data_IF_992842642746
#
_entry.id   IF_992842642746
#
_cell.length_a   1.000
_cell.length_b   1.000
_cell.length_c   1.000
_cell.angle_alpha   90.00
_cell.angle_beta   90.00
_cell.angle_gamma   90.00
#
_symmetry.space_group_name_H-M   'P 1'
#
loop_
_entity.id
_entity.type
_entity.pdbx_description
1 polymer ?
#
# COMPACT_ATOMS: atom_id res chain seq x y z
N UNK A 1 -13.32 11.01 5.62
CA UNK A 1 -12.50 11.67 6.19
C UNK A 1 -13.07 13.02 6.30
N UNK A 2 -12.76 13.91 7.44
CA UNK A 2 -13.40 15.28 7.51
C UNK A 2 -12.31 16.42 7.23
N UNK A 3 -12.36 17.26 6.13
CA UNK A 3 -11.54 18.33 5.68
C UNK A 3 -12.19 19.59 6.33
N UNK A 4 -11.33 20.07 7.44
CA UNK A 4 -11.93 21.39 8.29
C UNK A 4 -11.02 22.58 7.24
N UNK A 5 -11.73 23.46 6.56
CA UNK A 5 -10.99 25.09 5.86
C UNK A 5 -12.02 25.73 6.84
N UNK A 6 -10.90 26.30 7.64
CA UNK A 6 -11.78 27.30 8.60
C UNK A 6 -11.96 28.91 8.18
N UNK A 7 -11.60 28.76 6.42
CA UNK A 7 -11.77 30.43 6.09
C UNK A 7 -12.29 29.70 4.47
N UNK A 8 -13.35 30.28 4.58
CA UNK A 8 -13.80 30.48 3.01
C UNK A 8 -13.00 31.23 1.73
N UNK A 9 -13.03 30.23 0.89
CA UNK A 9 -11.85 30.65 -0.24
C UNK A 9 -12.23 32.64 -0.56
N UNK A 10 -10.71 32.98 -0.83
CA UNK A 10 -11.20 34.45 -1.69
C UNK A 10 -11.86 34.80 -2.78
N UNK A 11 -11.57 33.48 -3.60
CA UNK A 11 -12.10 33.28 -5.28
C UNK A 11 -12.42 32.16 -5.44
N UNK A 12 -13.01 31.69 -6.74
CA UNK A 12 -12.94 30.59 -6.91
C UNK A 12 -11.38 30.04 -7.83
N UNK A 13 -10.65 30.82 -8.51
CA UNK A 13 -9.64 30.11 -8.88
C UNK A 13 -8.95 29.46 -7.31
N UNK A 14 -8.73 30.35 -6.20
CA UNK A 14 -7.83 29.54 -5.10
C UNK A 14 -9.02 28.16 -4.07
N UNK A 15 -10.59 28.44 -4.45
CA UNK A 15 -11.08 27.56 -4.27
C UNK A 15 -10.92 25.78 -5.52
N UNK A 16 -10.35 26.24 -6.61
CA UNK A 16 -9.93 24.81 -7.31
C UNK A 16 -8.88 24.50 -7.11
N UNK A 17 -7.78 25.66 -6.61
CA UNK A 17 -6.68 24.54 -6.36
C UNK A 17 -6.73 24.36 -5.01
N UNK A 18 -7.19 24.44 -4.03
CA UNK A 18 -7.71 24.22 -2.62
C UNK A 18 -7.91 22.77 -2.92
N UNK A 19 -9.42 22.66 -4.06
CA UNK A 19 -9.83 21.31 -4.22
C UNK A 19 -8.41 20.21 -5.16
N UNK A 20 -8.07 20.97 -5.93
CA UNK A 20 -7.23 19.84 -6.58
C UNK A 20 -5.91 19.28 -5.53
N UNK A 21 -5.60 20.49 -4.40
CA UNK A 21 -4.63 20.08 -3.70
C UNK A 21 -5.25 18.44 -3.23
N UNK A 22 -6.95 18.72 -2.06
CA UNK A 22 -7.04 17.88 -1.85
C UNK A 22 -7.40 16.67 -2.16
N UNK A 23 -7.75 16.78 -3.29
CA UNK A 23 -7.75 15.54 -4.28
C UNK A 23 -6.52 14.81 -4.57
N UNK A 24 -5.07 15.62 -4.97
CA UNK A 24 -3.63 14.74 -4.47
C UNK A 24 -3.80 14.35 -3.37
N UNK A 25 -3.79 15.09 -2.18
CA UNK A 25 -3.88 14.10 -0.80
C UNK A 25 -4.17 13.40 -0.72
N UNK A 26 -5.69 12.84 -1.27
CA UNK A 26 -6.60 11.84 -1.10
C UNK A 26 -6.50 10.72 -1.73
N UNK A 27 -5.58 11.00 -2.91
CA UNK A 27 -5.42 10.00 -4.60
C UNK A 27 -3.89 9.11 -3.65
N UNK A 28 -3.09 10.06 -3.08
CA UNK A 28 -2.25 9.69 -2.47
C UNK A 28 -2.12 8.69 -1.01
N UNK A 29 -2.96 9.17 -0.08
CA UNK A 29 -3.26 8.16 0.82
C UNK A 29 -3.74 7.32 0.36
N UNK A 30 -4.90 7.27 -0.43
CA UNK A 30 -5.50 6.10 -1.34
C UNK A 30 -4.50 4.73 -1.57
N UNK A 31 -3.58 5.16 -2.61
CA UNK A 31 -2.58 4.52 -3.11
C UNK A 31 -1.71 3.80 -1.49
N UNK A 32 -1.07 4.57 -1.03
CA UNK A 32 -0.35 4.67 0.13
C UNK A 32 -1.22 3.46 1.33
N UNK A 33 -2.77 3.26 1.47
CA UNK A 33 -3.22 2.44 2.37
C UNK A 33 -3.64 1.19 1.31
N UNK A 34 -3.84 0.81 -0.10
CA UNK A 34 -4.05 -0.09 -0.96
C UNK A 34 -2.53 -0.70 -0.36
N UNK A 35 -1.37 -0.15 -0.90
CA UNK A 35 -0.27 -1.02 -1.08
C UNK A 35 0.35 -1.51 0.14
N UNK A 36 0.07 -0.87 1.19
CA UNK A 36 0.29 -1.44 2.75
C UNK A 36 -0.52 -2.17 2.81
N UNK A 37 -2.19 -2.30 2.08
CA UNK A 37 -3.17 -3.74 3.06
C UNK A 37 -2.67 -4.89 2.07
N UNK A 38 -1.72 -4.87 1.52
CA UNK A 38 -1.34 -5.95 0.90
C UNK A 38 0.07 -6.48 1.26
N UNK A 39 0.65 -6.23 2.00
CA UNK A 39 1.84 -6.66 2.59
C UNK A 39 1.37 -6.74 4.02
N UNK A 40 0.76 -6.06 4.85
CA UNK A 40 0.10 -6.40 6.19
C UNK A 40 -0.55 -7.11 6.54
N UNK A 41 -1.96 -6.43 5.28
CA UNK A 41 -3.65 -7.53 5.63
C UNK A 41 -3.95 -8.89 5.09
N UNK A 42 -3.90 -8.66 3.56
CA UNK A 42 -3.67 -9.76 2.64
C UNK A 42 -2.71 -9.70 1.85
N UNK A 43 -1.66 -10.97 2.05
CA UNK A 43 -0.54 -11.24 1.26
C UNK A 43 -0.76 -11.34 -0.09
N UNK A 44 0.32 -10.43 -1.21
CA UNK A 44 -0.21 -10.85 -2.58
C UNK A 44 1.02 -11.68 -2.88
N UNK A 45 -0.54 -12.77 -2.61
CA UNK A 45 -0.63 -14.26 -3.09
C UNK A 45 -1.84 -15.07 -3.68
N UNK A 46 -1.61 -16.03 -4.53
CA UNK A 46 -2.90 -16.48 -4.96
C UNK A 46 -3.81 -17.03 -4.01
N UNK A 47 -5.14 -17.21 -4.58
CA UNK A 47 -6.21 -17.74 -3.90
C UNK A 47 -5.84 -19.26 -4.02
N UNK A 48 -6.09 -20.03 -3.04
CA UNK A 48 -5.78 -21.43 -2.79
C UNK A 48 -6.25 -22.30 -4.58
N UNK A 49 -7.35 -21.85 -4.83
CA UNK A 49 -7.81 -22.27 -6.14
C UNK A 49 -7.55 -21.76 -7.31
N UNK A 50 -6.82 -21.11 -7.22
CA UNK A 50 -6.02 -20.11 -8.86
C UNK A 50 -4.67 -20.94 -9.21
N UNK A 51 -4.30 -21.03 -10.43
CA UNK A 51 -3.62 -21.31 -11.19
C UNK A 51 -2.25 -20.38 -10.89
N UNK A 52 -0.90 -21.18 -10.12
CA UNK A 52 -0.05 -20.45 -10.05
C UNK A 52 1.17 -21.06 -10.51
N UNK A 53 2.61 -20.81 -10.75
CA UNK A 53 3.71 -20.95 -11.13
C UNK A 53 4.79 -20.33 -9.94
N UNK A 54 5.45 -21.75 -9.33
CA UNK A 54 5.72 -21.39 -8.34
C UNK A 54 7.74 -22.03 -8.53
N UNK A 55 8.65 -21.35 -9.09
CA UNK A 55 9.93 -21.21 -9.30
C UNK A 55 11.19 -21.39 -8.81
N UNK A 56 12.00 -22.30 -7.76
CA UNK A 56 13.15 -21.73 -7.16
C UNK A 56 13.91 -21.46 -8.32
N UNK A 57 14.35 -20.29 -7.75
CA UNK A 57 15.59 -19.76 -8.47
C UNK A 57 16.97 -19.51 -7.76
N UNK A 58 17.44 -20.78 -6.66
CA UNK A 58 18.63 -20.94 -5.88
C UNK A 58 18.24 -20.17 -4.75
N UNK A 59 18.77 -18.18 -4.77
CA UNK A 59 18.86 -17.70 -3.93
C UNK A 59 17.27 -17.12 -3.07
N UNK A 60 16.07 -17.75 -4.01
CA UNK A 60 14.87 -16.77 -3.74
C UNK A 60 14.06 -17.99 -4.96
N UNK A 61 12.32 -17.49 -4.77
CA UNK A 61 11.40 -18.01 -4.94
C UNK A 61 10.61 -16.65 -6.05
N UNK A 62 10.04 -17.87 -7.60
CA UNK A 62 9.34 -16.52 -8.07
C UNK A 62 8.55 -16.96 -7.96
N UNK A 63 7.17 -16.01 -7.80
CA UNK A 63 5.90 -16.97 -7.76
C UNK A 63 5.36 -16.06 -9.12
N UNK A 64 4.34 -16.93 -10.08
CA UNK A 64 3.69 -16.53 -11.04
C UNK A 64 2.20 -16.67 -11.43
N UNK A 65 1.40 -15.37 -10.94
CA UNK A 65 0.35 -15.49 -11.58
C UNK A 65 -0.55 -15.01 -11.93
N UNK A 66 -1.79 -15.18 -12.34
CA UNK A 66 -3.14 -14.21 -13.06
C UNK A 66 -3.84 -13.20 -12.46
N UNK A 67 -4.09 -12.52 -11.92
CA UNK A 67 -5.36 -11.57 -11.02
C UNK A 67 -6.10 -11.08 -12.42
N UNK A 68 -7.78 -11.77 -12.76
CA UNK A 68 -7.91 -10.82 -13.56
C UNK A 68 -7.54 -10.64 -15.48
N UNK A 69 -6.80 -9.36 -15.21
CA UNK A 69 -5.93 -8.94 -16.65
C UNK A 69 -4.67 -8.59 -16.10
N UNK A 70 -4.41 -9.02 -14.31
CA UNK A 70 -2.88 -8.52 -14.15
C UNK A 70 -1.82 -9.90 -14.44
N UNK A 71 -0.74 -9.75 -14.72
CA UNK A 71 0.17 -10.95 -14.71
C UNK A 71 1.07 -10.35 -13.62
N UNK A 72 0.75 -11.37 -12.24
CA UNK A 72 1.30 -10.48 -11.07
C UNK A 72 2.50 -11.63 -11.21
N UNK A 73 3.82 -11.22 -10.49
CA UNK A 73 5.36 -11.72 -10.21
C UNK A 73 5.73 -11.22 -9.09
N UNK A 74 5.89 -12.47 -7.92
CA UNK A 74 6.89 -12.27 -6.92
C UNK A 74 7.79 -12.64 -6.32
N UNK A 75 8.81 -12.03 -6.80
CA UNK A 75 9.84 -12.26 -6.27
C UNK A 75 10.24 -12.37 -4.46
N UNK A 76 10.90 -13.38 -3.67
CA UNK A 76 10.83 -13.36 -2.44
C UNK A 76 11.58 -14.49 -1.76
N UNK A 77 12.76 -14.24 -0.97
CA UNK A 77 13.49 -15.30 -0.35
C UNK A 77 13.14 -16.55 0.53
N UNK A 78 13.94 -17.67 0.45
CA UNK A 78 13.57 -18.70 0.90
C UNK A 78 12.54 -18.69 2.41
N UNK A 79 12.96 -17.64 3.45
CA UNK A 79 11.81 -17.11 4.54
C UNK A 79 10.84 -16.21 4.18
N UNK A 80 10.00 -16.72 2.83
CA UNK A 80 9.35 -15.54 2.56
C UNK A 80 9.20 -14.15 2.85
N UNK A 81 10.01 -13.54 2.47
CA UNK A 81 10.41 -12.22 2.47
C UNK A 81 10.38 -11.38 1.43
N UNK A 82 8.80 -10.88 0.85
CA UNK A 82 8.90 -10.37 -0.70
C UNK A 82 10.19 -9.18 -0.93
N UNK A 83 10.44 -9.69 -1.90
CA UNK A 83 11.78 -8.90 -1.79
C UNK A 83 10.81 -7.42 -2.95
N UNK A 84 10.34 -7.78 -4.39
CA UNK A 84 9.82 -7.50 -4.96
C UNK A 84 8.39 -7.63 -5.75
N UNK A 85 7.19 -7.01 -6.12
CA UNK A 85 6.00 -7.36 -6.42
C UNK A 85 5.87 -6.54 -7.63
N UNK A 86 5.99 -6.96 -8.90
CA UNK A 86 5.00 -6.71 -10.11
C UNK A 86 4.01 -6.88 -10.56
N UNK A 87 3.25 -6.22 -11.05
CA UNK A 87 1.86 -6.64 -11.68
C UNK A 87 2.33 -5.83 -13.20
N UNK A 88 1.86 -6.43 -14.02
CA UNK A 88 1.60 -6.24 -15.51
C UNK A 88 0.11 -5.98 -16.70
N UNK A 89 -0.55 -5.17 -16.82
CA UNK A 89 -1.83 -5.62 -17.83
C UNK A 89 -1.17 -4.51 -18.80
N UNK A 90 -2.36 -4.78 -19.97
CA UNK A 90 -2.14 -3.81 -21.30
C UNK A 90 -1.95 -2.70 -21.11
N UNK A 91 -2.17 -1.87 -20.10
CA UNK A 91 -2.58 -0.75 -19.89
C UNK A 91 -1.52 0.26 -18.77
N UNK A 92 -0.98 -0.82 -18.02
CA UNK A 92 -0.12 -0.15 -16.89
C UNK A 92 1.12 -1.60 -16.81
N UNK A 93 2.06 -0.75 -16.04
CA UNK A 93 3.22 -2.08 -15.76
C UNK A 93 3.68 -1.10 -14.24
N UNK A 94 3.45 -1.98 -13.09
CA UNK A 94 4.38 -1.26 -11.45
C UNK A 94 5.04 -2.64 -10.91
N UNK A 95 5.61 -2.11 -10.59
CA UNK A 95 6.65 -2.43 -9.41
C UNK A 95 7.19 -2.38 -8.32
N UNK A 96 6.75 -2.61 -7.06
CA UNK A 96 7.36 -2.45 -5.29
C UNK A 96 7.94 -3.01 -4.78
N UNK A 97 8.71 -2.70 -3.94
CA UNK A 97 9.99 -3.29 -3.89
C UNK A 97 10.10 -2.96 -2.35
N UNK A 98 9.17 -3.92 -1.22
CA UNK A 98 9.01 -3.59 0.04
C UNK A 98 9.93 -3.67 1.30
N UNK A 99 10.59 -2.73 1.93
CA UNK A 99 11.49 -2.88 2.89
C UNK A 99 10.79 -2.81 4.17
N UNK A 100 11.38 -4.51 3.93
CA UNK A 100 10.39 -5.74 5.42
C UNK A 100 11.96 -5.72 6.22
N UNK A 101 11.44 -5.45 7.63
CA UNK A 101 12.50 -5.77 8.89
C UNK A 101 11.90 -7.13 10.19
N UNK A 102 12.76 -7.92 10.27
CA UNK A 102 11.94 -8.73 10.73
C UNK A 102 12.34 -8.47 12.20
N UNK A 103 11.31 -9.01 12.93
CA UNK A 103 10.81 -9.10 14.34
C UNK A 103 10.50 -10.47 14.64
N UNK A 104 9.93 -10.34 16.25
CA UNK A 104 9.80 -11.97 17.03
C UNK A 104 8.17 -11.82 16.59
N UNK A 105 7.66 -11.46 15.97
CA UNK A 105 5.83 -11.48 15.31
C UNK A 105 6.41 -12.00 13.67
N UNK A 106 7.30 -11.46 12.92
CA UNK A 106 7.18 -11.79 12.08
C UNK A 106 8.05 -10.54 11.07
N UNK A 107 7.13 -10.58 9.87
CA UNK A 107 7.72 -9.05 9.10
C UNK A 107 6.79 -7.97 9.39
N UNK A 108 7.50 -6.97 9.49
CA UNK A 108 7.13 -5.28 9.91
C UNK A 108 7.87 -4.84 8.23
N UNK A 109 6.09 -4.51 7.93
CA UNK A 109 6.74 -3.45 6.62
C UNK A 109 6.92 -1.93 7.09
N UNK A 110 8.73 -1.28 6.88
CA UNK A 110 8.71 -0.23 7.03
C UNK A 110 9.06 1.15 6.14
N UNK A 111 8.60 0.50 4.78
CA UNK A 111 8.34 1.35 3.52
C UNK A 111 8.53 0.45 2.48
N UNK A 112 8.51 1.57 1.47
CA UNK A 112 8.76 0.88 -0.33
C UNK A 112 9.33 1.77 -1.16
N UNK A 113 9.37 1.14 -2.06
CA UNK A 113 9.48 1.86 -3.47
C UNK A 113 9.63 1.09 -4.71
N UNK A 114 8.55 2.34 -5.35
CA UNK A 114 7.52 1.99 -6.48
C UNK A 114 7.84 2.36 -7.99
N UNK A 115 7.42 1.73 -8.55
CA UNK A 115 7.92 2.42 -10.26
C UNK A 115 6.41 2.10 -10.66
N UNK A 116 5.49 2.73 -11.56
CA UNK A 116 4.46 2.93 -12.17
C UNK A 116 4.80 3.94 -13.57
N UNK A 117 4.61 2.70 -14.41
CA UNK A 117 4.61 3.33 -16.05
C UNK A 117 2.50 2.88 -16.71
N UNK A 118 1.92 3.91 -16.98
CA UNK A 118 1.02 3.51 -17.78
C UNK A 118 1.03 3.67 -19.16
N UNK A 119 0.01 3.38 -20.01
CA UNK A 119 0.36 3.07 -21.63
C UNK A 119 0.82 4.55 -21.94
N UNK A 120 0.61 5.81 -21.76
CA UNK A 120 1.12 6.89 -21.69
C UNK A 120 1.73 7.60 -20.81
N UNK A 121 2.94 8.42 -21.22
CA UNK A 121 3.81 9.51 -20.13
C UNK A 121 4.74 8.48 -19.37
N UNK A 122 5.84 9.53 -19.36
CA UNK A 122 6.71 9.23 -18.07
C UNK A 122 6.43 8.58 -16.66
N UNK A 123 7.17 7.15 -17.20
CA UNK A 123 7.14 6.59 -15.69
C UNK A 123 7.50 7.55 -14.08
N UNK A 124 6.70 7.17 -13.50
CA UNK A 124 6.99 7.79 -11.95
C UNK A 124 7.51 6.87 -10.74
N UNK A 125 8.06 7.31 -9.74
CA UNK A 125 8.59 6.69 -9.10
C UNK A 125 8.42 7.40 -7.88
N UNK A 126 8.39 6.30 -7.07
CA UNK A 126 8.01 7.29 -5.56
C UNK A 126 8.66 6.19 -4.34
N UNK A 127 8.94 6.53 -3.47
CA UNK A 127 9.33 6.11 -2.00
C UNK A 127 8.26 6.66 -0.85
N UNK A 128 8.27 5.42 0.19
CA UNK A 128 7.07 5.81 1.14
C UNK A 128 8.51 5.30 2.17
N UNK A 129 8.42 5.90 3.03
CA UNK A 129 8.42 5.17 4.57
C UNK A 129 8.12 5.61 5.79
N UNK A 130 7.61 4.74 6.10
CA UNK A 130 6.18 4.57 7.86
C UNK A 130 7.22 4.18 8.84
N UNK A 131 6.92 4.89 9.84
CA UNK A 131 7.21 5.10 11.30
C UNK A 131 6.03 4.40 12.15
N UNK A 132 5.94 3.64 12.81
CA UNK A 132 4.90 2.79 13.64
C UNK A 132 4.96 3.46 14.94
N UNK A 133 3.72 3.61 15.95
CA UNK A 133 3.43 3.48 16.79
C UNK A 133 2.80 2.41 17.64
N UNK A 134 2.48 2.50 18.92
CA UNK A 134 1.56 1.19 19.95
C UNK A 134 0.41 2.04 20.17
N UNK A 135 -0.95 1.68 19.25
CA UNK A 135 -2.31 1.98 19.67
C UNK A 135 -3.18 0.65 20.36
N UNK A 136 -3.34 1.08 20.96
CA UNK A 136 -4.25 -0.34 21.77
C UNK A 136 -4.03 -1.74 22.14
N UNK A 137 -2.25 -1.50 21.93
CA UNK A 137 -1.67 -3.00 21.49
C UNK A 137 -1.31 -3.67 20.38
N UNK A 138 -1.63 -2.84 19.64
CA UNK A 138 -1.58 -2.88 17.51
C UNK A 138 -0.41 -1.54 16.99
N UNK A 139 0.53 -2.20 16.26
CA UNK A 139 1.45 -1.31 16.10
C UNK A 139 0.82 -1.35 14.27
N UNK A 140 0.43 0.49 14.32
CA UNK A 140 0.23 1.38 13.04
C UNK A 140 1.05 2.10 12.86
N UNK A 141 0.32 2.10 11.54
CA UNK A 141 1.42 3.46 11.06
C UNK A 141 1.42 4.80 12.02
N UNK A 142 2.19 5.75 12.17
CA UNK A 142 2.06 7.19 12.56
C UNK A 142 2.38 8.04 11.87
N UNK A 143 3.49 7.84 11.42
CA UNK A 143 3.99 8.82 10.33
C UNK A 143 4.38 8.22 8.94
N UNK A 144 3.96 8.95 7.86
CA UNK A 144 4.70 8.13 6.49
C UNK A 144 4.33 9.46 5.66
N UNK A 145 5.70 9.39 5.08
CA UNK A 145 6.47 9.97 4.10
C UNK A 145 6.76 9.40 2.69
N UNK A 146 6.06 10.71 2.26
CA UNK A 146 6.09 10.08 0.90
C UNK A 146 6.80 10.91 -0.40
N UNK A 147 7.60 10.07 -1.01
CA UNK A 147 8.89 11.29 -1.85
C UNK A 147 8.57 10.86 -3.11
N UNK A 148 8.30 11.71 -3.65
CA UNK A 148 7.51 11.76 -4.59
C UNK A 148 8.27 13.32 -5.92
N UNK A 149 7.69 13.87 -6.69
CA UNK A 149 7.89 15.07 -7.10
C UNK A 149 7.90 16.20 -6.30
N UNK A 150 7.21 15.83 -5.34
CA UNK A 150 6.54 16.38 -4.32
C UNK A 150 6.94 15.65 -2.87
N UNK A 151 7.34 16.45 -2.08
CA UNK A 151 7.82 15.85 -0.77
C UNK A 151 6.31 15.77 0.36
N UNK A 152 5.75 14.92 0.76
CA UNK A 152 4.30 14.87 1.37
C UNK A 152 4.56 14.15 2.89
N UNK A 153 4.38 14.56 4.18
CA UNK A 153 4.25 14.26 5.16
C UNK A 153 2.73 14.43 5.94
N UNK A 154 2.50 12.87 5.79
CA UNK A 154 1.18 12.46 6.68
C UNK A 154 1.54 11.99 8.14
N UNK A 155 0.73 12.71 8.99
CA UNK A 155 0.42 12.19 10.25
C UNK A 155 -0.78 11.75 10.80
N UNK A 156 -0.63 10.67 11.16
CA UNK A 156 -2.02 10.28 11.66
C UNK A 156 -1.76 9.91 12.79
N UNK A 157 -3.08 10.34 13.65
CA UNK A 157 -3.23 10.88 15.33
C UNK A 157 -4.97 10.33 15.25
N UNK A 158 -5.48 10.33 16.67
CA UNK A 158 -6.43 10.39 17.06
C UNK A 158 -7.21 8.80 16.86
N UNK A 159 -6.63 7.89 16.69
CA UNK A 159 -6.43 6.33 15.85
C UNK A 159 -8.29 5.63 17.06
N UNK A 160 -9.08 5.73 16.27
CA UNK A 160 -10.04 4.78 17.24
C UNK A 160 -9.98 2.68 16.44
N UNK A 161 -10.08 2.25 17.77
CA UNK A 161 -9.63 0.49 17.03
C UNK A 161 -10.99 0.35 17.08
N UNK A 162 -11.82 -0.04 16.35
CA UNK A 162 -13.25 -1.05 16.11
C UNK A 162 -13.06 -2.41 16.32
N UNK A 163 -13.33 -3.27 17.65
CA UNK A 163 -13.55 -4.41 17.54
C UNK A 163 -14.23 -4.93 17.12
N UNK A 164 -15.02 -6.00 16.13
CA UNK A 164 -16.43 -6.23 16.03
C UNK A 164 -16.72 -7.71 16.84
N UNK A 165 -17.67 -7.22 17.26
CA UNK A 165 -18.01 -8.66 18.66
C UNK A 165 -18.60 -10.00 17.66
N UNK A 166 -18.37 -11.01 18.07
CA UNK A 166 -18.79 -11.82 17.12
C UNK A 166 -20.32 -12.07 17.10
N UNK A 167 -21.07 -12.09 16.42
CA UNK A 167 -22.73 -12.02 16.53
C UNK A 167 -22.70 -13.80 16.91
N UNK A 168 -23.21 -13.98 18.26
CA UNK A 168 -23.82 -15.42 18.67
C UNK A 168 -24.51 -15.91 17.23
N UNK A 169 -23.96 -17.05 16.80
CA UNK A 169 -24.89 -18.06 16.62
C UNK A 169 -26.02 -18.42 16.84
N UNK A 170 -27.33 -17.83 16.61
CA UNK A 170 -28.75 -18.17 17.26
C UNK A 170 -28.44 -19.96 16.53
N UNK A 171 -28.64 -20.54 17.20
CA UNK A 171 -29.03 -21.61 16.76
C UNK A 171 -30.51 -22.14 17.16
N UNK A 172 -31.54 -22.12 15.49
CA UNK A 172 -32.76 -22.52 15.40
C UNK A 172 -32.73 -24.15 15.31
#
# INVERSE_FOLDING_TARGET
>A
MSHQTEVAPPNEKVAERVRSSVAGVEQILTGFLQTWSVFVISPPLPSIDSEYELQDLGEKFRLSYREGQADIVTSMSHDFAIDELKATTPEFEGSVRPKLSRNKEGFLLGGWEATYKAASGAPQQLAVKIEYGNVEGFRLPTTVEVVTSLDIHLTFADYQVKRRIPSATVEH
#
